data_IF_371390606820
#
_entry.id   IF_371390606820
#
_cell.length_a   1.000
_cell.length_b   1.000
_cell.length_c   1.000
_cell.angle_alpha   90.00
_cell.angle_beta   90.00
_cell.angle_gamma   90.00
#
_symmetry.space_group_name_H-M   'P 1'
#
loop_
_entity.id
_entity.type
_entity.pdbx_description
1 polymer ?
#
# COMPACT_ATOMS: atom_id res chain seq x y z
N UNK A 1 -7.91 -67.11 -16.04
CA UNK A 1 -6.51 -66.85 -15.39
C UNK A 1 -7.40 -66.36 -13.70
N UNK A 2 -6.66 -67.08 -13.09
CA UNK A 2 -6.87 -66.92 -11.40
C UNK A 2 -5.82 -65.54 -10.92
N UNK A 3 -6.79 -64.63 -10.69
CA UNK A 3 -5.35 -63.35 -10.35
C UNK A 3 -5.82 -63.56 -8.97
N UNK A 4 -4.00 -64.15 -8.54
CA UNK A 4 -3.75 -64.27 -7.12
C UNK A 4 -3.69 -63.03 -6.15
N UNK A 5 -4.72 -62.52 -5.58
CA UNK A 5 -4.65 -61.20 -5.10
C UNK A 5 -3.64 -61.49 -3.46
N UNK A 6 -1.98 -60.86 -3.74
CA UNK A 6 -1.43 -61.34 -2.20
C UNK A 6 -1.55 -60.32 -1.69
N UNK A 7 -2.23 -60.43 -0.50
CA UNK A 7 -2.01 -58.79 0.86
C UNK A 7 -0.85 -59.09 1.67
N UNK A 8 -0.22 -58.63 2.01
CA UNK A 8 0.74 -58.58 3.27
C UNK A 8 -0.09 -57.58 4.26
N UNK A 9 -0.25 -58.22 5.54
CA UNK A 9 -0.58 -57.04 6.77
C UNK A 9 0.95 -56.86 7.98
N UNK A 10 1.17 -55.93 7.44
CA UNK A 10 2.04 -55.95 8.70
C UNK A 10 2.10 -54.31 9.36
N UNK A 11 2.40 -54.47 10.60
CA UNK A 11 2.61 -52.90 11.28
C UNK A 11 3.58 -51.83 10.91
N UNK A 12 4.16 -52.33 10.61
CA UNK A 12 6.29 -51.75 9.62
C UNK A 12 6.60 -52.84 8.80
N UNK A 13 6.51 -51.83 7.92
CA UNK A 13 7.57 -52.26 6.58
C UNK A 13 9.02 -51.35 7.08
N UNK A 14 10.28 -52.08 7.08
CA UNK A 14 11.48 -51.32 7.41
C UNK A 14 12.65 -51.84 6.10
N UNK A 15 13.86 -51.54 6.15
CA UNK A 15 14.58 -51.84 5.25
C UNK A 15 15.32 -52.80 6.00
N UNK A 16 16.08 -53.98 5.39
CA UNK A 16 16.66 -55.07 5.79
C UNK A 16 18.46 -54.43 6.28
N UNK A 17 18.78 -53.86 5.12
CA UNK A 17 19.88 -52.99 4.98
C UNK A 17 20.10 -52.20 4.11
N UNK A 18 20.71 -51.27 3.81
CA UNK A 18 21.04 -49.95 2.79
C UNK A 18 20.39 -48.74 3.15
N UNK A 19 20.24 -47.69 2.91
CA UNK A 19 19.57 -46.69 3.19
C UNK A 19 18.20 -46.42 2.16
N UNK A 20 17.77 -47.33 1.14
CA UNK A 20 16.48 -47.16 0.34
C UNK A 20 15.55 -48.27 0.93
N UNK A 21 14.19 -48.17 1.17
CA UNK A 21 12.99 -49.09 0.66
C UNK A 21 12.45 -48.41 -0.59
N UNK A 22 12.53 -49.55 -1.31
CA UNK A 22 11.54 -49.33 -3.02
C UNK A 22 10.43 -50.22 -2.93
N UNK A 23 9.21 -49.38 -2.74
CA UNK A 23 7.97 -49.79 -3.15
C UNK A 23 7.42 -49.09 -4.96
N UNK A 24 7.35 -50.68 -5.41
CA UNK A 24 6.94 -50.57 -6.22
C UNK A 24 8.40 -50.75 -7.82
N UNK A 25 7.93 -51.03 -8.82
CA UNK A 25 8.41 -50.80 -10.39
C UNK A 25 8.56 -50.04 -10.94
N UNK A 26 9.07 -49.54 -11.98
CA UNK A 26 8.66 -48.57 -13.38
C UNK A 26 7.12 -49.01 -13.63
N UNK A 27 6.65 -48.07 -13.86
CA UNK A 27 4.90 -48.07 -13.68
C UNK A 27 3.97 -48.72 -13.10
N UNK A 28 4.56 -49.41 -12.13
CA UNK A 28 3.49 -49.49 -10.51
C UNK A 28 3.35 -47.92 -9.97
N UNK A 29 1.50 -47.92 -9.61
CA UNK A 29 1.05 -47.00 -8.57
C UNK A 29 1.31 -47.57 -7.17
N UNK A 30 1.78 -46.46 -6.50
CA UNK A 30 1.30 -46.92 -4.76
C UNK A 30 0.21 -45.98 -4.90
N UNK A 31 -0.65 -46.84 -4.19
CA UNK A 31 -1.85 -46.11 -4.28
C UNK A 31 -2.20 -45.94 -2.02
N UNK A 32 -2.57 -44.96 -1.25
CA UNK A 32 -3.12 -44.78 0.14
C UNK A 32 -4.53 -45.31 -0.36
N UNK A 33 -4.73 -45.90 0.88
CA UNK A 33 -6.28 -46.77 1.09
C UNK A 33 -6.91 -45.19 1.58
N UNK A 34 -8.07 -45.57 1.34
CA UNK A 34 -9.47 -44.16 1.17
C UNK A 34 -9.17 -44.09 3.22
N UNK A 35 -8.77 -42.80 3.47
CA UNK A 35 -8.59 -41.98 4.68
C UNK A 35 -7.25 -42.32 5.45
N UNK A 36 -6.33 -42.81 4.85
CA UNK A 36 -4.76 -43.13 4.95
C UNK A 36 -4.15 -41.68 4.75
N UNK A 37 -3.25 -41.34 5.68
CA UNK A 37 -2.13 -40.10 5.37
C UNK A 37 -0.76 -40.86 4.71
N UNK A 38 -0.35 -39.96 4.20
CA UNK A 38 1.19 -39.86 4.45
C UNK A 38 2.34 -38.80 5.12
N UNK A 39 3.34 -39.26 5.64
CA UNK A 39 3.99 -37.61 6.14
C UNK A 39 5.35 -38.52 5.69
N UNK A 40 5.88 -37.31 5.44
CA UNK A 40 7.43 -37.48 5.13
C UNK A 40 7.76 -38.20 3.48
N UNK A 41 6.44 -38.31 3.02
CA UNK A 41 6.38 -39.23 1.88
C UNK A 41 5.69 -38.03 0.34
N UNK A 42 6.47 -38.37 -0.65
CA UNK A 42 5.71 -37.03 -1.84
C UNK A 42 6.74 -36.01 -1.98
N UNK A 43 5.89 -35.57 -3.31
CA UNK A 43 6.39 -33.81 -3.75
C UNK A 43 6.40 -33.04 -2.79
N UNK A 44 8.11 -32.38 -2.50
CA UNK A 44 7.99 -31.25 -1.55
C UNK A 44 7.68 -30.17 -2.34
N UNK A 45 7.32 -28.66 -2.28
CA UNK A 45 7.39 -27.71 -2.74
C UNK A 45 6.13 -27.85 -3.65
N UNK A 46 4.97 -28.74 -4.16
CA UNK A 46 4.70 -28.69 -4.98
C UNK A 46 2.73 -29.12 -4.24
N UNK A 47 2.04 -28.52 -4.88
CA UNK A 47 -0.03 -28.72 -4.52
C UNK A 47 -0.74 -29.42 -4.97
N UNK A 48 -1.47 -30.12 -4.28
CA UNK A 48 -2.76 -31.17 -4.82
C UNK A 48 -3.70 -30.25 -5.42
N UNK A 49 -3.00 -30.12 -6.77
CA UNK A 49 -4.71 -28.81 -7.47
C UNK A 49 -5.79 -29.44 -7.52
N UNK A 50 -7.01 -28.60 -6.70
CA UNK A 50 -8.35 -29.23 -6.87
C UNK A 50 -9.02 -29.11 -8.03
N UNK A 51 -8.63 -29.37 -9.01
CA UNK A 51 -9.50 -29.24 -10.58
C UNK A 51 -10.86 -29.51 -10.62
N UNK A 52 -11.58 -30.07 -9.62
CA UNK A 52 -12.97 -30.77 -9.78
C UNK A 52 -13.53 -29.95 -8.97
N UNK A 53 -13.56 -29.39 -7.86
CA UNK A 53 -13.66 -28.16 -6.83
C UNK A 53 -13.27 -27.04 -7.30
N UNK A 54 -13.77 -26.41 -7.79
CA UNK A 54 -13.44 -24.59 -8.34
C UNK A 54 -14.32 -23.65 -7.18
N UNK A 55 -13.63 -23.20 -6.77
CA UNK A 55 -13.99 -22.10 -5.47
C UNK A 55 -14.52 -20.92 -5.94
N UNK A 56 -16.31 -20.67 -5.69
CA UNK A 56 -16.83 -19.40 -6.07
C UNK A 56 -17.89 -19.00 -5.02
N UNK A 57 -16.63 -19.36 -3.47
CA UNK A 57 -17.32 -18.53 -2.54
C UNK A 57 -16.10 -19.06 -1.69
N UNK A 58 -16.64 -17.74 -0.30
CA UNK A 58 -15.84 -18.18 0.84
C UNK A 58 -15.81 -19.36 1.22
N UNK A 59 -14.21 -19.76 1.40
CA UNK A 59 -13.74 -20.95 2.02
C UNK A 59 -12.32 -21.26 2.81
N UNK A 60 -12.28 -22.03 3.31
CA UNK A 60 -11.06 -22.12 4.23
C UNK A 60 -10.52 -23.09 3.15
N UNK A 61 -8.88 -22.94 2.93
CA UNK A 61 -8.22 -23.70 2.55
C UNK A 61 -7.11 -24.82 3.34
N UNK A 62 -6.76 -26.11 2.36
CA UNK A 62 -6.38 -27.16 3.38
C UNK A 62 -5.00 -27.06 2.89
N UNK A 63 -3.97 -27.10 4.08
CA UNK A 63 -2.37 -27.40 3.59
C UNK A 63 -2.19 -28.90 2.40
N UNK A 64 -1.34 -28.72 1.75
CA UNK A 64 -1.31 -29.25 0.49
C UNK A 64 -1.68 -29.33 -0.44
N UNK A 65 -2.85 -28.08 -0.56
CA UNK A 65 -3.61 -28.26 -1.91
C UNK A 65 -3.49 -26.73 -2.60
N UNK A 66 -3.96 -26.92 -3.85
CA UNK A 66 -4.08 -25.71 -4.85
C UNK A 66 -5.70 -25.66 -5.07
N UNK A 67 -5.89 -24.67 -5.26
CA UNK A 67 -7.28 -23.93 -5.61
C UNK A 67 -7.70 -23.17 -6.63
N UNK A 68 -8.54 -23.20 -7.50
CA UNK A 68 -8.66 -22.39 -8.38
C UNK A 68 -9.81 -21.74 -8.07
N UNK A 69 -10.02 -20.26 -8.13
CA UNK A 69 -11.09 -19.08 -7.64
C UNK A 69 -11.85 -18.95 -8.67
N UNK A 70 -13.34 -18.82 -8.83
CA UNK A 70 -13.70 -18.17 -10.12
C UNK A 70 -14.27 -17.24 -8.95
N UNK A 71 -13.92 -15.33 -9.56
CA UNK A 71 -14.99 -14.47 -8.92
C UNK A 71 -15.63 -13.97 -9.68
N UNK A 72 -15.86 -14.57 -10.87
CA UNK A 72 -17.04 -13.89 -11.94
C UNK A 72 -18.42 -13.72 -11.11
N UNK A 73 -18.82 -14.33 -9.84
CA UNK A 73 -20.14 -13.83 -9.38
C UNK A 73 -19.99 -12.75 -8.53
N UNK A 74 -18.28 -12.49 -7.92
CA UNK A 74 -18.24 -11.64 -6.73
C UNK A 74 -17.26 -12.08 -6.31
N UNK A 75 -16.51 -10.99 -5.57
CA UNK A 75 -15.73 -10.83 -4.88
C UNK A 75 -15.78 -11.69 -3.56
N UNK A 76 -15.02 -12.99 -2.87
CA UNK A 76 -15.02 -13.57 -2.05
C UNK A 76 -13.74 -13.76 -0.93
N UNK A 77 -13.80 -14.98 0.06
CA UNK A 77 -12.56 -15.13 0.92
C UNK A 77 -12.09 -16.77 0.83
N UNK A 78 -10.61 -16.37 0.88
CA UNK A 78 -10.21 -17.84 0.86
C UNK A 78 -9.86 -17.65 2.52
N UNK A 79 -9.53 -18.47 3.44
CA UNK A 79 -9.17 -18.92 4.72
C UNK A 79 -8.12 -19.57 4.60
N UNK A 80 -6.54 -19.32 5.41
CA UNK A 80 -5.75 -19.59 5.33
C UNK A 80 -5.67 -20.98 6.54
N UNK A 81 -4.98 -22.15 6.36
CA UNK A 81 -5.26 -23.25 7.57
C UNK A 81 -4.11 -22.59 8.61
N UNK A 82 -4.76 -23.24 9.83
CA UNK A 82 -3.83 -23.01 10.83
C UNK A 82 -2.42 -23.48 9.93
N UNK A 83 -1.45 -22.38 10.34
CA UNK A 83 -0.15 -22.45 10.29
C UNK A 83 0.56 -24.05 11.16
N UNK A 84 1.62 -24.33 9.94
CA UNK A 84 2.81 -25.40 10.82
C UNK A 84 3.82 -25.21 9.68
N UNK A 85 4.80 -25.50 10.44
CA UNK A 85 6.02 -25.45 9.30
C UNK A 85 6.19 -26.31 8.56
N UNK A 86 6.48 -25.36 7.42
CA UNK A 86 6.06 -26.66 5.60
C UNK A 86 4.60 -26.45 5.06
N UNK A 87 3.77 -26.11 5.69
CA UNK A 87 2.58 -25.86 5.44
C UNK A 87 2.25 -25.10 4.12
N UNK A 88 1.47 -25.69 3.18
CA UNK A 88 1.62 -25.17 1.86
C UNK A 88 0.75 -24.99 1.25
N UNK A 89 -0.09 -23.96 0.34
CA UNK A 89 -1.38 -23.82 -0.13
C UNK A 89 -1.19 -22.65 -1.52
N UNK A 90 -2.04 -22.91 -2.40
CA UNK A 90 -1.64 -22.12 -4.17
C UNK A 90 -3.05 -22.08 -4.18
N UNK A 91 -3.19 -20.48 -5.13
CA UNK A 91 -4.66 -20.06 -5.16
C UNK A 91 -4.03 -19.57 -6.66
N UNK A 92 -5.29 -19.88 -7.92
CA UNK A 92 -5.18 -19.52 -9.14
C UNK A 92 -6.82 -18.90 -9.32
N UNK A 93 -5.82 -17.33 -10.24
CA UNK A 93 -7.42 -17.08 -10.95
C UNK A 93 -7.98 -18.42 -11.98
N UNK A 94 -9.34 -18.49 -11.85
CA UNK A 94 -9.41 -19.52 -12.58
C UNK A 94 -10.34 -18.67 -14.07
N UNK A 95 -11.03 -17.60 -14.17
CA UNK A 95 -11.46 -16.86 -15.31
C UNK A 95 -10.94 -15.49 -15.58
N UNK A 96 -9.98 -15.20 -14.92
CA UNK A 96 -9.00 -13.86 -15.13
C UNK A 96 -9.98 -12.60 -14.52
N UNK A 97 -10.26 -12.89 -13.69
CA UNK A 97 -11.78 -12.31 -13.30
C UNK A 97 -11.16 -11.52 -11.62
N UNK A 98 -9.65 -11.70 -11.35
CA UNK A 98 -9.42 -10.99 -9.97
C UNK A 98 -9.27 -9.49 -9.89
N UNK A 99 -9.25 -8.99 -11.57
CA UNK A 99 -9.16 -7.52 -11.44
C UNK A 99 -10.62 -6.63 -11.11
N UNK A 100 -11.96 -7.54 -11.70
CA UNK A 100 -12.76 -6.89 -11.48
C UNK A 100 -13.56 -7.01 -10.19
N UNK A 101 -13.20 -8.54 -9.56
CA UNK A 101 -14.06 -8.86 -8.12
C UNK A 101 -12.72 -9.82 -7.92
N UNK A 102 -12.14 -8.77 -6.36
CA UNK A 102 -10.87 -9.58 -6.09
C UNK A 102 -10.83 -10.73 -5.22
N UNK A 103 -9.90 -11.76 -5.11
CA UNK A 103 -10.13 -12.63 -4.11
C UNK A 103 -8.90 -12.20 -2.70
N UNK A 104 -9.64 -12.16 -1.56
CA UNK A 104 -8.68 -11.71 -0.31
C UNK A 104 -8.56 -13.36 0.19
N UNK A 105 -7.35 -13.09 0.68
CA UNK A 105 -6.44 -14.20 1.46
C UNK A 105 -6.27 -14.01 2.80
N UNK A 106 -7.20 -14.45 3.92
CA UNK A 106 -6.95 -14.37 5.19
C UNK A 106 -5.98 -15.14 6.06
N UNK A 107 -5.34 -15.07 7.06
CA UNK A 107 -4.73 -15.52 7.35
C UNK A 107 -5.49 -16.20 8.64
N UNK A 108 -5.22 -17.57 9.66
CA UNK A 108 -5.62 -17.70 10.08
C UNK A 108 -5.38 -17.93 12.04
N UNK A 109 -6.83 -16.99 12.72
CA UNK A 109 -5.97 -16.45 13.93
C UNK A 109 -5.18 -15.37 14.07
N UNK A 110 -4.16 -15.47 14.96
CA UNK A 110 -2.65 -14.48 15.04
C UNK A 110 -2.23 -14.87 14.33
N UNK A 111 -2.09 -16.40 13.05
CA UNK A 111 -0.94 -16.18 12.07
C UNK A 111 -0.79 -14.81 10.75
N UNK A 112 0.33 -15.11 10.51
CA UNK A 112 0.75 -13.57 9.75
C UNK A 112 0.79 -13.96 8.61
N UNK A 113 0.99 -13.03 7.10
CA UNK A 113 1.24 -13.10 5.77
C UNK A 113 2.36 -11.78 5.96
N UNK A 114 3.67 -12.53 5.41
CA UNK A 114 4.95 -11.87 4.90
C UNK A 114 5.25 -10.76 6.72
N UNK A 115 5.00 -11.42 7.64
CA UNK A 115 4.94 -10.83 9.33
C UNK A 115 4.20 -10.04 9.43
N UNK A 116 2.64 -9.64 8.69
CA UNK A 116 1.71 -8.61 9.00
C UNK A 116 0.53 -9.51 9.14
N UNK A 117 -0.39 -8.85 10.29
CA UNK A 117 -1.33 -9.87 10.98
C UNK A 117 -2.83 -9.44 9.65
N UNK A 118 -2.30 -8.59 8.50
CA UNK A 118 -3.29 -8.30 7.55
C UNK A 118 -4.15 -9.29 6.82
N UNK A 119 -4.72 -9.13 6.30
CA UNK A 119 -5.39 -9.87 4.85
C UNK A 119 -4.63 -9.18 3.30
N UNK A 120 -4.67 -10.42 2.77
CA UNK A 120 -3.74 -10.23 1.51
C UNK A 120 -4.82 -10.12 0.35
N UNK A 121 -4.85 -9.01 -0.57
CA UNK A 121 -6.19 -9.23 -1.90
C UNK A 121 -5.45 -9.38 -2.92
N UNK A 122 -5.53 -10.47 -3.98
CA UNK A 122 -5.29 -10.59 -5.31
C UNK A 122 -6.60 -10.33 -6.38
N UNK A 123 -5.66 -9.10 -7.10
CA UNK A 123 -6.71 -7.89 -7.51
C UNK A 123 -5.92 -7.69 -8.98
N UNK A 124 -5.34 -8.83 -9.42
CA UNK A 124 -4.39 -8.85 -10.79
C UNK A 124 -5.34 -9.65 -11.89
N UNK A 125 -5.50 -9.84 -12.89
CA UNK A 125 -6.30 -10.39 -13.95
C UNK A 125 -4.99 -12.13 -14.07
N UNK A 126 -5.69 -12.97 -14.00
CA UNK A 126 -4.92 -13.95 -13.81
C UNK A 126 -3.99 -14.57 -12.85
N UNK A 127 -4.55 -13.83 -11.96
CA UNK A 127 -3.15 -13.81 -10.83
C UNK A 127 -2.87 -15.53 -9.94
N UNK A 128 -2.03 -15.82 -9.51
CA UNK A 128 -1.69 -16.73 -8.73
C UNK A 128 -1.01 -16.67 -7.52
N UNK A 129 -1.20 -17.34 -6.94
CA UNK A 129 -0.49 -16.95 -5.42
C UNK A 129 -0.12 -18.42 -4.74
N UNK A 130 1.32 -18.56 -4.07
CA UNK A 130 1.62 -19.74 -3.55
C UNK A 130 2.41 -19.08 -2.25
N UNK A 131 1.54 -20.06 -1.21
CA UNK A 131 2.08 -19.41 0.58
C UNK A 131 2.40 -20.77 0.90
N UNK A 132 3.95 -21.08 1.76
CA UNK A 132 4.22 -21.66 2.53
C UNK A 132 4.47 -20.78 4.11
N UNK A 133 3.65 -21.83 5.02
CA UNK A 133 3.86 -21.07 6.20
C UNK A 133 5.74 -21.81 7.17
N UNK A 134 5.97 -20.66 7.45
CA UNK A 134 7.73 -20.71 7.85
C UNK A 134 7.64 -20.70 9.38
N UNK A 135 7.23 -19.81 10.54
CA UNK A 135 6.90 -20.10 12.00
C UNK A 135 5.76 -18.78 12.09
N UNK A 136 5.78 -18.65 13.65
CA UNK A 136 5.15 -17.28 14.13
C UNK A 136 5.63 -15.55 13.98
N UNK A 137 6.58 -15.90 13.56
CA UNK A 137 7.65 -14.43 13.33
C UNK A 137 6.88 -13.94 12.04
N UNK A 138 7.23 -14.63 10.82
CA UNK A 138 6.59 -14.08 9.58
C UNK A 138 5.54 -14.77 8.98
N UNK A 139 5.48 -16.15 9.44
CA UNK A 139 3.80 -16.76 9.27
C UNK A 139 3.95 -17.19 7.56
N UNK A 140 2.89 -16.71 7.08
CA UNK A 140 2.72 -17.36 5.59
C UNK A 140 3.50 -16.54 4.89
N UNK A 141 4.47 -17.43 3.87
CA UNK A 141 5.10 -16.46 3.40
C UNK A 141 5.13 -16.71 1.38
N UNK A 142 5.10 -16.31 0.43
CA UNK A 142 4.39 -16.45 -1.11
C UNK A 142 6.40 -17.05 -1.64
N UNK A 143 6.19 -17.63 -2.13
CA UNK A 143 7.19 -18.28 -2.81
C UNK A 143 7.58 -18.33 -4.35
N UNK A 144 6.22 -17.69 -5.28
CA UNK A 144 6.66 -16.92 -6.57
C UNK A 144 6.73 -15.83 -6.96
N UNK A 145 6.97 -14.61 -6.29
CA UNK A 145 7.49 -13.59 -6.69
C UNK A 145 8.13 -12.67 -5.70
N UNK A 146 8.99 -11.86 -6.12
CA UNK A 146 10.08 -10.77 -5.67
C UNK A 146 9.14 -9.65 -5.33
N UNK A 147 8.72 -9.42 -6.07
CA UNK A 147 7.52 -7.64 -5.58
C UNK A 147 6.42 -8.60 -4.72
N UNK A 148 6.41 -9.18 -3.93
CA UNK A 148 5.65 -9.59 -2.35
C UNK A 148 6.21 -9.05 -1.36
N UNK A 149 7.06 -8.17 -1.46
CA UNK A 149 7.74 -7.01 -0.64
C UNK A 149 6.75 -6.55 0.00
N UNK A 150 5.74 -5.97 -0.81
CA UNK A 150 4.67 -5.36 -0.55
C UNK A 150 3.15 -5.60 -0.12
N UNK A 151 3.32 -6.94 -0.27
CA UNK A 151 2.42 -8.08 -0.16
C UNK A 151 1.90 -7.52 1.84
N UNK A 152 0.69 -7.14 1.61
CA UNK A 152 0.83 -6.54 3.60
C UNK A 152 1.14 -5.09 3.60
N UNK A 153 1.67 -4.39 2.54
CA UNK A 153 2.16 -3.00 2.58
C UNK A 153 0.78 -2.29 1.28
N UNK A 154 -0.85 -2.63 1.83
CA UNK A 154 -0.93 -1.68 1.22
C UNK A 154 -1.18 -0.03 1.73
N UNK A 155 -0.83 0.46 0.31
CA UNK A 155 -0.45 2.18 0.11
C UNK A 155 -1.77 2.86 0.34
N UNK A 156 -1.26 4.18 0.80
CA UNK A 156 -2.12 4.82 0.90
C UNK A 156 -3.81 5.10 -0.13
N UNK A 157 -4.51 4.69 -0.29
CA UNK A 157 -5.62 5.16 -0.82
C UNK A 157 -6.71 5.93 -0.57
N UNK A 158 -6.59 6.70 -1.84
CA UNK A 158 -7.40 8.36 -1.47
C UNK A 158 -7.80 9.36 -2.38
N UNK A 159 -8.61 10.05 -2.20
CA UNK A 159 -9.44 10.79 -3.32
C UNK A 159 -9.21 12.39 -2.57
N UNK A 160 -10.06 13.32 -3.51
CA UNK A 160 -9.61 14.95 -3.23
C UNK A 160 -8.63 15.48 -4.25
N UNK A 161 -8.98 16.91 -4.43
CA UNK A 161 -7.87 17.45 -5.82
C UNK A 161 -7.83 16.64 -6.78
N UNK A 162 -6.87 17.33 -7.71
CA UNK A 162 -6.66 16.62 -8.76
C UNK A 162 -5.74 15.77 -8.63
N UNK A 163 -6.32 14.37 -9.13
CA UNK A 163 -5.03 13.05 -8.96
C UNK A 163 -4.13 13.01 -10.67
N UNK A 164 -2.93 12.62 -9.83
CA UNK A 164 -1.85 11.72 -11.77
C UNK A 164 -1.18 11.25 -10.61
N UNK A 165 -1.11 10.19 -11.88
CA UNK A 165 -0.09 9.13 -11.54
C UNK A 165 1.02 10.00 -12.45
N UNK A 166 2.41 9.83 -11.60
CA UNK A 166 3.54 10.01 -11.84
C UNK A 166 4.62 8.99 -11.81
N UNK A 167 5.33 8.41 -13.11
CA UNK A 167 6.45 7.64 -12.83
C UNK A 167 5.80 5.86 -12.41
N UNK A 168 4.77 6.16 -12.85
CA UNK A 168 4.11 4.93 -12.58
C UNK A 168 3.49 4.55 -10.97
N UNK A 169 4.37 4.44 -9.73
CA UNK A 169 4.12 4.54 -8.96
C UNK A 169 3.94 5.24 -7.35
N UNK A 170 3.70 6.91 -8.22
CA UNK A 170 3.50 8.19 -7.19
C UNK A 170 1.70 8.14 -7.20
N UNK A 171 1.13 8.64 -6.60
CA UNK A 171 -0.35 9.32 -6.97
C UNK A 171 0.27 10.80 -6.36
N UNK A 172 -0.15 11.87 -6.89
CA UNK A 172 0.14 13.27 -6.35
C UNK A 172 -1.42 13.88 -6.48
N UNK A 173 -1.47 14.38 -5.56
CA UNK A 173 -2.96 14.97 -5.33
C UNK A 173 -2.93 16.44 -5.37
N UNK A 174 -3.34 17.08 -6.50
CA UNK A 174 -3.20 18.46 -6.11
C UNK A 174 -4.41 19.40 -5.72
N UNK A 175 -4.32 20.34 -5.15
CA UNK A 175 -5.61 21.22 -4.75
C UNK A 175 -4.59 22.93 -5.17
N UNK A 176 -6.04 23.34 -5.95
CA UNK A 176 -5.80 25.17 -6.14
C UNK A 176 -6.77 25.94 -5.35
N UNK A 177 -7.41 25.04 -4.69
CA UNK A 177 -8.56 25.56 -3.82
C UNK A 177 -8.91 24.83 -2.68
N UNK A 178 -9.58 25.35 -2.06
CA UNK A 178 -9.86 24.71 -0.77
C UNK A 178 -10.75 23.47 -0.80
N UNK A 179 -10.20 22.51 -0.17
CA UNK A 179 -10.80 20.99 -0.23
C UNK A 179 -10.68 19.65 0.65
N UNK A 180 -11.21 18.64 0.52
CA UNK A 180 -10.72 17.65 1.46
C UNK A 180 -9.48 16.52 0.70
N UNK A 181 -9.01 16.46 1.37
CA UNK A 181 -7.99 14.65 1.13
C UNK A 181 -8.75 13.62 1.72
N UNK A 182 -9.41 12.73 1.17
CA UNK A 182 -9.98 12.02 1.62
C UNK A 182 -9.52 10.07 1.84
N UNK A 183 -8.86 10.29 3.12
CA UNK A 183 -8.32 8.66 2.86
C UNK A 183 -9.18 7.33 2.94
N UNK A 184 -9.41 6.78 2.13
CA UNK A 184 -10.06 5.76 1.95
C UNK A 184 -9.72 4.50 2.71
N UNK A 185 -8.06 4.24 2.61
CA UNK A 185 -7.49 2.68 2.92
C UNK A 185 -5.94 3.72 3.70
N UNK A 186 -5.77 3.34 4.57
CA UNK A 186 -4.51 3.81 4.68
C UNK A 186 -3.58 2.29 4.81
N UNK A 187 -2.28 2.54 4.24
CA UNK A 187 -1.20 1.64 4.00
C UNK A 187 -0.73 0.79 5.25
N UNK A 188 0.22 -0.42 5.56
CA UNK A 188 -0.01 -0.79 6.72
C UNK A 188 1.80 -0.59 6.48
N UNK A 189 2.75 -0.74 7.56
CA UNK A 189 3.84 -0.30 7.78
C UNK A 189 3.82 1.17 7.77
N UNK A 190 4.95 1.32 6.89
CA UNK A 190 5.53 2.46 5.75
C UNK A 190 4.69 2.89 4.58
N UNK A 191 3.56 1.86 4.78
CA UNK A 191 2.85 2.43 3.38
C UNK A 191 1.62 3.56 3.64
N UNK A 192 1.69 3.64 4.94
CA UNK A 192 0.61 4.92 5.43
C UNK A 192 1.32 6.06 5.70
N UNK A 193 2.34 6.06 5.16
CA UNK A 193 2.84 7.77 4.87
C UNK A 193 2.98 8.45 3.71
N UNK A 194 2.83 9.90 3.81
CA UNK A 194 2.66 10.81 2.68
C UNK A 194 3.58 11.73 2.94
N UNK A 195 3.91 12.25 1.37
CA UNK A 195 4.76 13.04 1.48
C UNK A 195 4.24 14.37 0.79
N UNK A 196 4.48 15.42 1.05
CA UNK A 196 3.51 17.12 0.90
C UNK A 196 4.49 18.14 0.63
N UNK A 197 3.94 19.03 0.01
CA UNK A 197 4.01 20.61 -0.63
C UNK A 197 2.82 21.29 -0.65
N UNK A 198 3.44 22.42 0.74
CA UNK A 198 2.61 23.38 0.99
C UNK A 198 3.01 24.91 0.66
N UNK A 199 2.33 25.43 0.01
CA UNK A 199 2.71 27.04 -0.37
C UNK A 199 1.90 27.62 0.15
N UNK A 200 1.64 28.96 0.67
CA UNK A 200 0.62 29.67 1.01
C UNK A 200 0.81 31.07 0.09
N UNK A 201 -0.75 31.90 0.14
CA UNK A 201 -0.79 33.10 -0.56
C UNK A 201 0.71 34.14 -0.46
N UNK A 202 1.22 34.44 -1.72
CA UNK A 202 1.50 35.39 -1.59
C UNK A 202 1.30 36.74 -1.23
N UNK A 203 2.21 37.64 -0.15
CA UNK A 203 1.50 39.20 0.07
C UNK A 203 1.26 40.03 -1.77
N UNK A 204 -0.04 40.81 -1.62
CA UNK A 204 0.04 41.72 -2.49
C UNK A 204 1.21 43.09 -2.67
N UNK A 205 1.45 43.70 -3.79
CA UNK A 205 2.55 45.26 -3.42
C UNK A 205 1.23 46.00 -3.74
N UNK A 206 1.27 47.53 -3.60
CA UNK A 206 1.05 48.48 -4.00
C UNK A 206 1.07 48.72 -5.55
N UNK A 207 0.18 49.21 -6.40
CA UNK A 207 0.50 49.48 -7.22
C UNK A 207 1.16 50.47 -7.63
N UNK A 208 1.59 51.96 -7.05
CA UNK A 208 2.41 52.89 -6.96
C UNK A 208 3.17 53.21 -6.13
N UNK A 209 4.27 53.36 -5.80
CA UNK A 209 5.30 53.89 -5.11
C UNK A 209 5.58 52.91 -4.10
N UNK A 210 5.93 51.32 -4.13
CA UNK A 210 5.56 50.88 -3.15
C UNK A 210 6.86 49.60 -3.13
N UNK A 211 7.01 49.22 -1.83
CA UNK A 211 7.42 47.93 -2.16
C UNK A 211 6.80 46.57 -2.69
N UNK A 212 7.36 45.68 -2.63
CA UNK A 212 6.43 44.63 -3.59
C UNK A 212 6.29 43.66 -2.57
N UNK A 213 5.20 42.62 -2.75
CA UNK A 213 4.67 41.82 -1.83
C UNK A 213 5.91 40.67 -1.50
N UNK A 214 5.79 40.28 -0.42
CA UNK A 214 6.76 39.06 0.33
C UNK A 214 6.21 37.34 -0.21
N UNK A 215 6.73 36.27 -0.67
CA UNK A 215 6.18 35.23 -1.45
C UNK A 215 5.78 34.32 0.08
N UNK A 216 4.81 33.60 -0.32
CA UNK A 216 4.03 32.61 0.54
C UNK A 216 4.77 31.55 1.23
N UNK A 217 4.43 31.42 2.34
CA UNK A 217 5.44 30.24 3.27
C UNK A 217 5.38 29.11 2.40
N UNK A 218 6.44 28.06 2.71
CA UNK A 218 6.72 26.83 1.77
C UNK A 218 7.03 25.64 2.55
N UNK A 219 6.49 24.95 2.68
CA UNK A 219 6.74 23.56 3.35
C UNK A 219 6.53 22.29 2.49
N UNK A 220 7.73 21.67 2.78
CA UNK A 220 7.54 20.36 2.04
C UNK A 220 7.91 19.12 3.07
N UNK A 221 7.58 18.02 2.78
CA UNK A 221 8.61 16.72 3.22
C UNK A 221 9.65 16.31 2.06
N UNK A 222 10.59 15.90 2.27
CA UNK A 222 11.56 14.97 1.62
C UNK A 222 12.14 13.77 2.05
N UNK A 223 11.86 12.60 1.94
CA UNK A 223 12.16 11.36 2.75
C UNK A 223 12.92 10.62 1.82
N UNK A 224 14.23 10.99 2.03
CA UNK A 224 14.99 9.84 1.55
C UNK A 224 15.25 8.22 2.23
N UNK A 225 15.23 7.07 1.25
CA UNK A 225 15.82 7.51 -0.21
C UNK A 225 15.55 7.32 -1.40
N UNK A 226 14.12 7.61 -1.43
CA UNK A 226 13.19 7.59 -2.22
C UNK A 226 12.90 8.63 -3.10
N UNK A 227 12.93 9.93 -2.87
CA UNK A 227 12.89 11.20 -3.88
C UNK A 227 14.23 11.56 -4.73
N UNK A 228 14.00 11.66 -5.86
CA UNK A 228 15.07 12.08 -6.68
C UNK A 228 15.70 13.22 -6.01
N UNK A 229 17.37 12.78 -5.36
CA UNK A 229 18.22 14.62 -5.30
C UNK A 229 18.12 15.76 -5.56
N UNK A 230 16.95 16.38 -5.22
CA UNK A 230 17.00 17.84 -5.56
C UNK A 230 17.58 18.96 -4.29
N UNK A 231 17.73 19.66 -4.59
CA UNK A 231 17.49 21.24 -3.67
C UNK A 231 16.62 21.54 -2.85
N UNK A 232 16.47 20.70 -2.04
CA UNK A 232 15.42 21.38 -1.18
C UNK A 232 15.26 22.42 0.14
N UNK A 233 14.30 22.87 0.19
CA UNK A 233 14.07 23.95 1.33
C UNK A 233 14.76 23.55 2.41
N UNK A 234 15.54 24.46 3.42
CA UNK A 234 16.57 24.58 4.51
C UNK A 234 15.38 23.77 5.41
N UNK A 235 14.46 24.29 5.32
CA UNK A 235 12.86 23.94 6.16
C UNK A 235 12.18 22.80 6.07
N UNK A 236 12.96 21.92 4.89
CA UNK A 236 12.10 20.77 4.68
C UNK A 236 12.07 19.71 6.06
N UNK A 237 10.65 19.02 5.91
CA UNK A 237 10.72 17.98 6.76
C UNK A 237 11.88 16.54 6.46
N UNK A 238 12.30 15.84 7.37
CA UNK A 238 12.77 14.80 6.70
C UNK A 238 12.19 13.86 6.71
N UNK A 239 10.98 13.96 7.31
CA UNK A 239 9.76 12.63 8.06
C UNK A 239 8.36 12.92 7.32
N UNK A 240 8.18 11.73 6.25
CA UNK A 240 6.53 11.96 5.68
C UNK A 240 5.51 11.73 7.11
N UNK A 241 4.42 12.41 6.81
CA UNK A 241 3.31 12.42 7.51
C UNK A 241 2.47 11.06 7.72
N UNK A 242 2.35 10.59 8.81
CA UNK A 242 1.53 9.68 8.72
C UNK A 242 0.03 9.33 8.59
N UNK A 243 -1.05 9.10 7.83
CA UNK A 243 -2.23 9.45 7.78
C UNK A 243 -3.13 7.89 8.10
N UNK A 244 -4.81 8.52 8.26
CA UNK A 244 -5.66 7.29 9.15
C UNK A 244 -6.42 7.64 8.11
N UNK A 245 -7.19 6.38 7.82
CA UNK A 245 -9.26 6.79 7.58
C UNK A 245 -9.70 7.60 7.95
N UNK A 246 -9.65 8.77 6.95
CA UNK A 246 -10.68 9.93 7.44
C UNK A 246 -9.96 10.95 6.35
N UNK A 247 -11.22 11.67 6.12
CA UNK A 247 -11.18 12.95 5.61
C UNK A 247 -10.37 14.04 6.35
N UNK A 248 -9.29 15.07 5.45
CA UNK A 248 -8.49 15.78 6.00
C UNK A 248 -8.35 16.95 4.85
N UNK A 249 -9.29 18.53 6.01
CA UNK A 249 -9.10 19.37 5.16
C UNK A 249 -8.39 20.09 4.68
N UNK A 250 -8.08 20.53 3.58
CA UNK A 250 -7.06 21.37 2.66
C UNK A 250 -7.84 22.58 3.05
N UNK A 251 -6.62 23.65 3.06
CA UNK A 251 -7.33 25.10 3.09
C UNK A 251 -5.96 25.85 1.71
N UNK A 252 -6.32 26.58 1.03
CA UNK A 252 -5.30 26.79 0.05
C UNK A 252 -5.45 28.55 -0.01
N UNK A 253 -4.25 29.38 0.65
CA UNK A 253 -4.59 30.74 1.13
C UNK A 253 -4.90 31.62 -0.42
N UNK A 254 -5.37 32.25 -0.69
CA UNK A 254 -4.99 33.62 -1.51
C UNK A 254 -4.20 34.57 -1.17
N UNK A 255 -3.75 34.98 -2.56
CA UNK A 255 -3.36 35.97 -2.26
C UNK A 255 -3.17 37.44 -1.83
N UNK A 256 -2.65 38.11 -1.60
CA UNK A 256 -2.91 39.48 -1.09
C UNK A 256 -3.20 40.36 -2.14
N UNK A 257 -4.46 41.11 -1.50
CA UNK A 257 -4.94 42.11 -2.87
C UNK A 257 -4.11 43.06 -3.03
N UNK A 258 -3.85 44.32 -4.06
CA UNK A 258 -3.25 45.31 -4.65
C UNK A 258 -4.08 46.15 -4.91
N UNK A 259 -4.69 47.08 -3.76
CA UNK A 259 -5.51 47.97 -4.37
C UNK A 259 -4.61 49.30 -4.57
N UNK A 260 -4.79 49.66 -5.67
CA UNK A 260 -4.48 50.84 -5.98
C UNK A 260 -3.25 51.28 -5.47
N UNK A 261 -4.08 53.02 -4.73
CA UNK A 261 -2.61 53.68 -4.22
C UNK A 261 -3.08 52.95 -2.33
N UNK A 262 -3.81 52.23 -1.98
CA UNK A 262 -3.57 52.06 -0.70
C UNK A 262 -2.83 51.00 -0.29
N UNK A 263 -2.51 50.36 1.14
CA UNK A 263 -1.73 49.71 1.55
C UNK A 263 -1.95 47.86 0.91
N UNK A 264 -1.34 47.34 0.50
CA UNK A 264 -1.52 45.76 -0.17
C UNK A 264 -2.11 45.40 1.04
N UNK A 265 -2.73 44.00 0.84
CA UNK A 265 -2.87 42.71 2.54
C UNK A 265 -1.62 41.86 1.74
N UNK A 266 -1.83 41.34 2.90
CA UNK A 266 -0.66 39.66 3.29
C UNK A 266 -1.33 39.03 2.72
N UNK A 267 -0.79 37.90 1.87
CA UNK A 267 -1.52 37.01 1.87
C UNK A 267 -2.00 35.50 3.05
N UNK A 268 -2.94 34.70 2.18
CA UNK A 268 -3.70 34.39 2.79
C UNK A 268 -2.65 32.63 3.28
N UNK A 269 -2.89 32.04 4.68
CA UNK A 269 -2.28 30.90 4.73
C UNK A 269 -2.63 29.73 4.50
N UNK A 270 -2.06 28.79 3.74
CA UNK A 270 -2.35 27.44 2.70
C UNK A 270 -2.28 26.51 4.54
N UNK A 271 -3.19 24.97 4.45
CA UNK A 271 -2.78 24.26 5.85
C UNK A 271 -3.28 22.55 5.32
N UNK A 272 -2.67 21.57 5.14
CA UNK A 272 -2.55 20.67 4.78
C UNK A 272 -2.60 19.70 5.92
N UNK A 273 -3.33 18.91 6.54
CA UNK A 273 -3.18 17.90 7.62
C UNK A 273 -2.88 18.98 8.92
N UNK A 274 -1.57 18.60 9.44
CA UNK A 274 -0.81 19.05 10.58
C UNK A 274 0.09 20.28 10.13
N UNK A 275 0.04 20.23 8.81
CA UNK A 275 0.74 21.27 7.88
C UNK A 275 0.57 23.11 7.99
N UNK A 276 0.73 24.22 8.40
CA UNK A 276 0.66 25.16 8.00
C UNK A 276 1.84 25.92 7.48
N UNK A 277 1.53 26.70 6.60
CA UNK A 277 2.29 27.60 5.80
C UNK A 277 1.27 29.19 5.51
N UNK A 278 2.29 30.11 6.18
CA UNK A 278 2.21 31.21 6.64
C UNK A 278 2.19 32.32 5.22
N UNK A 279 0.87 33.19 5.25
CA UNK A 279 0.83 34.21 3.64
C UNK A 279 1.75 35.02 3.56
N UNK A 280 2.14 35.76 2.99
CA UNK A 280 3.49 36.42 1.85
C UNK A 280 2.66 37.56 3.01
N UNK A 281 4.20 38.41 3.37
CA UNK A 281 3.50 39.97 4.01
C UNK A 281 3.61 41.03 2.97
N UNK A 282 2.15 41.72 2.64
CA UNK A 282 2.33 43.19 1.52
C UNK A 282 3.11 43.77 1.82
N UNK A 283 3.21 44.39 0.73
CA UNK A 283 4.39 45.54 0.42
C UNK A 283 3.83 46.81 0.97
N UNK A 284 5.08 47.41 1.36
CA UNK A 284 4.59 48.60 2.17
C UNK A 284 4.65 49.77 0.59
N UNK A 285 3.77 51.00 1.87
CA UNK A 285 3.58 52.23 1.11
C UNK A 285 4.18 53.45 1.26
N UNK A 286 4.40 54.30 0.37
CA UNK A 286 4.06 55.47 0.61
C UNK A 286 2.99 56.58 1.12
N UNK A 287 1.64 55.64 0.24
CA UNK A 287 0.54 56.54 0.31
C UNK A 287 -0.02 56.18 1.68
N UNK A 288 -0.88 56.85 2.58
CA UNK A 288 -1.77 56.38 3.28
C UNK A 288 -1.46 57.42 4.29
N UNK A 289 -2.02 57.01 5.48
CA UNK A 289 -2.10 58.34 6.49
C UNK A 289 -1.95 56.94 8.25
N UNK A 290 -0.90 57.24 8.48
CA UNK A 290 0.34 58.08 8.54
C UNK A 290 1.03 57.80 7.13
N UNK A 291 1.72 58.45 6.32
CA UNK A 291 2.54 58.30 5.75
C UNK A 291 3.58 57.14 5.50
N UNK A 292 4.21 56.61 4.61
CA UNK A 292 4.83 55.50 5.22
C UNK A 292 4.48 54.66 5.61
N UNK A 293 3.40 53.46 5.39
CA UNK A 293 3.49 51.96 5.66
C UNK A 293 4.79 50.85 5.46
N UNK A 294 5.45 50.30 6.37
CA UNK A 294 6.36 49.20 6.18
C UNK A 294 5.77 48.39 5.90
N UNK A 295 6.55 47.35 4.93
CA UNK A 295 5.67 46.11 4.58
C UNK A 295 5.43 45.23 5.83
N UNK A 296 4.69 44.00 5.70
CA UNK A 296 4.27 43.43 6.67
C UNK A 296 5.28 42.24 6.79
N UNK A 297 5.41 41.45 8.02
CA UNK A 297 6.02 40.52 8.10
C UNK A 297 4.94 39.36 7.39
N UNK A 298 5.85 38.42 7.18
CA UNK A 298 4.57 36.74 6.45
C UNK A 298 5.65 35.47 6.13
N UNK A 299 5.46 34.72 5.54
CA UNK A 299 6.72 33.69 5.16
C UNK A 299 7.85 33.84 4.67
N UNK A 300 8.03 35.22 3.58
CA UNK A 300 8.64 35.77 3.62
C UNK A 300 8.08 37.28 3.53
N UNK A 301 8.90 38.81 4.26
CA UNK A 301 8.14 39.96 4.56
C UNK A 301 7.95 40.35 3.22
N UNK A 302 7.24 41.63 3.10
CA UNK A 302 6.82 42.54 2.33
C UNK A 302 7.75 43.43 2.25
N UNK A 303 8.57 44.34 1.12
CA UNK A 303 9.88 45.09 1.10
C UNK A 303 8.51 46.56 1.37
N UNK A 304 9.64 47.43 1.59
CA UNK A 304 9.24 48.45 2.36
C UNK A 304 9.31 49.47 1.22
N UNK A 305 8.26 50.80 1.37
CA UNK A 305 7.67 51.72 0.66
C UNK A 305 8.66 52.93 0.37
N UNK A 306 9.12 53.41 -0.74
CA UNK A 306 9.98 54.51 -0.43
C UNK A 306 9.67 55.91 -0.60
#
# INVERSE_FOLDING_TARGET
SNSIMSKVEVNEIDKQSGSTLTIGGSGTTVQLGTGATQTGFGRTGTVDWQTSDIKTSTFTAVSGQGFFCDTNGGAFQCNLPAGTAGAIVSLQDYRNTFDTAALTVAPNGSNKINGGAGNIVLSTEGEGLTLVYIDSTVGWRSIQDNVFADVGSNFVSATGGSVATVDTNFKVHTFTGPGTFCVSAAGSGCGNLIDYMVVAGGGGGPASQGGGGGAGGFRESQNAPFAPVYTASPLKSTVSLPVSVQGYPITVGAGGATPGCAKASDGSVSTALTITSAGGGAGGTRFGSPPNYPGNDGGSGGGGGG
#
